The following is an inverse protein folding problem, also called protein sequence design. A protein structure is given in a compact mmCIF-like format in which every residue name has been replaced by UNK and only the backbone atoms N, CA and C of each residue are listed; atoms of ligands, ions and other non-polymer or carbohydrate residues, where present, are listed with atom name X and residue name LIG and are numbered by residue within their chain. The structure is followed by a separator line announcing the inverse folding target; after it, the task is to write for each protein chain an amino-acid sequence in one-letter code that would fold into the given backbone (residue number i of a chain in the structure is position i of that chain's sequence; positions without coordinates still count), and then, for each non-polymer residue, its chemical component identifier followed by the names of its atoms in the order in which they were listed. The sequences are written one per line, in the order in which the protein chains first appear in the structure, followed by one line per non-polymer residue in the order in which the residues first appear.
data_IF_473693207671
#
_entry.id   IF_473693207671
#
_cell.length_a   1.000
_cell.length_b   1.000
_cell.length_c   1.000
_cell.angle_alpha   90.00
_cell.angle_beta   90.00
_cell.angle_gamma   90.00
#
_symmetry.space_group_name_H-M   'P 1'
#
loop_
_entity.id
_entity.type
_entity.pdbx_description
1 polymer ?
#
# COMPACT_ATOMS: atom_id res chain seq x y z
N UNK A 1 0.98 -8.48 -1.92
CA UNK A 1 0.17 -7.18 -2.02
C UNK A 1 -1.03 -7.25 -3.54
N UNK A 2 -1.52 -9.37 -3.35
CA UNK A 2 -2.78 -9.23 -4.15
C UNK A 2 -3.83 -8.54 -4.25
N UNK A 3 -5.15 -8.06 -4.81
CA UNK A 3 -6.03 -7.43 -4.27
C UNK A 3 -6.12 -6.26 -3.54
N UNK A 4 -4.90 -5.70 -2.92
CA UNK A 4 -4.72 -4.93 -1.63
C UNK A 4 -4.67 -3.20 -2.83
N UNK A 5 -3.94 -3.37 -3.60
CA UNK A 5 -3.77 -1.88 -4.68
C UNK A 5 -5.24 -1.75 -5.41
N UNK A 6 -5.81 -0.67 -5.65
CA UNK A 6 -6.51 0.07 -6.40
C UNK A 6 -6.61 -0.18 -8.04
N UNK A 7 -5.33 -0.30 -8.64
CA UNK A 7 -5.35 -0.35 -9.59
C UNK A 7 -4.09 -2.03 -10.28
N UNK A 8 -4.27 -2.96 -11.05
CA UNK A 8 -3.29 -3.84 -11.12
C UNK A 8 -1.85 -3.47 -11.15
N UNK A 9 -1.19 -4.18 -10.75
CA UNK A 9 0.17 -4.08 -10.54
C UNK A 9 1.48 -4.30 -11.65
N UNK A 10 0.92 -3.58 -13.05
CA UNK A 10 1.13 -3.07 -14.30
C UNK A 10 2.35 -1.94 -14.37
N UNK A 11 2.93 -1.42 -13.16
CA UNK A 11 3.33 -0.49 -13.19
C UNK A 11 4.76 -0.73 -13.56
N UNK A 12 5.44 -2.30 -13.51
CA UNK A 12 6.74 -2.79 -14.32
C UNK A 12 6.60 -2.45 -15.66
N UNK A 13 5.21 -1.91 -16.15
CA UNK A 13 5.31 -1.89 -18.33
C UNK A 13 5.24 -0.49 -18.56
N UNK A 14 5.07 0.55 -17.30
CA UNK A 14 4.86 1.78 -17.31
C UNK A 14 6.43 2.79 -18.10
N UNK A 15 6.12 3.55 -18.95
CA UNK A 15 7.16 4.07 -19.49
C UNK A 15 7.38 5.44 -18.53
N UNK A 16 9.10 5.37 -18.10
CA UNK A 16 9.71 6.18 -17.23
C UNK A 16 9.87 5.90 -15.76
N UNK A 17 9.35 4.42 -15.41
CA UNK A 17 9.39 3.37 -14.34
C UNK A 17 8.82 4.44 -13.30
N UNK A 18 7.80 4.52 -13.24
CA UNK A 18 6.77 5.42 -12.17
C UNK A 18 6.73 4.32 -10.91
N UNK A 19 7.36 5.01 -9.68
CA UNK A 19 7.26 3.83 -8.45
C UNK A 19 8.26 2.90 -8.80
N UNK A 20 9.20 2.14 -9.27
CA UNK A 20 10.37 1.07 -9.36
C UNK A 20 9.43 0.06 -8.77
N UNK A 21 8.51 -0.43 -9.04
CA UNK A 21 7.57 -1.61 -8.60
C UNK A 21 7.66 -3.04 -9.04
N UNK A 22 9.06 -3.20 -8.82
CA UNK A 22 9.11 -4.76 -9.13
C UNK A 22 8.87 -5.89 -7.93
N UNK A 23 8.07 -6.58 -8.17
CA UNK A 23 7.76 -7.94 -7.19
C UNK A 23 8.70 -8.27 -7.02
N UNK A 24 9.37 -8.31 -5.50
CA UNK A 24 10.65 -9.38 -5.04
C UNK A 24 10.08 -10.77 -4.42
N UNK A 25 10.89 -11.74 -5.32
CA UNK A 25 10.19 -13.25 -5.12
C UNK A 25 11.08 -13.79 -4.81
N UNK A 26 12.24 -13.70 -4.29
CA UNK A 26 13.48 -14.29 -4.27
C UNK A 26 14.07 -14.07 -2.83
N UNK A 27 14.20 -15.37 -2.17
CA UNK A 27 15.20 -14.62 -0.48
C UNK A 27 16.55 -14.44 -0.49
N UNK A 28 16.85 -15.07 -1.19
CA UNK A 28 18.30 -14.55 -1.96
C UNK A 28 18.91 -12.83 -2.60
N UNK A 29 20.04 -12.34 -2.15
CA UNK A 29 20.27 -11.08 -3.05
C UNK A 29 21.43 -11.51 -4.02
N UNK A 30 20.81 -12.62 -4.92
CA UNK A 30 21.76 -12.76 -6.02
C UNK A 30 20.56 -11.61 -7.53
N UNK A 31 21.74 -11.38 -7.94
CA UNK A 31 21.07 -10.44 -9.07
C UNK A 31 20.77 -11.17 -10.16
N UNK A 32 21.57 -12.34 -10.76
CA UNK A 32 20.85 -12.84 -11.53
C UNK A 32 19.42 -13.97 -11.52
N UNK A 33 19.14 -13.76 -9.82
CA UNK A 33 17.34 -14.58 -9.59
C UNK A 33 16.42 -13.74 -9.42
N UNK A 34 16.87 -12.79 -9.04
CA UNK A 34 15.81 -11.79 -8.76
C UNK A 34 15.85 -10.68 -9.67
N UNK A 35 15.13 -11.22 -10.60
CA UNK A 35 14.17 -9.88 -11.69
C UNK A 35 14.41 -8.23 -11.16
N UNK A 36 13.34 -8.35 -9.98
CA UNK A 36 12.90 -7.30 -9.32
C UNK A 36 14.12 -6.62 -8.84
N UNK A 37 15.31 -7.03 -8.41
CA UNK A 37 16.28 -6.38 -7.69
C UNK A 37 17.32 -6.06 -9.01
N UNK A 38 17.47 -6.72 -9.50
CA UNK A 38 18.19 -6.73 -10.68
C UNK A 38 17.81 -4.99 -11.68
N UNK A 39 16.34 -5.15 -12.04
CA UNK A 39 16.50 -3.98 -12.88
C UNK A 39 16.45 -2.62 -11.95
N UNK A 40 16.23 -2.58 -10.56
CA UNK A 40 15.93 -1.51 -9.54
C UNK A 40 17.61 -1.05 -9.62
N UNK A 41 18.38 -2.15 -9.45
CA UNK A 41 19.77 -1.90 -9.15
C UNK A 41 20.30 -1.25 -10.41
N UNK A 42 20.12 -1.94 -12.18
CA UNK A 42 20.42 -1.06 -12.89
C UNK A 42 20.14 -0.18 -12.81
N UNK A 43 19.00 0.63 -12.63
CA UNK A 43 18.56 2.06 -12.71
C UNK A 43 19.50 3.06 -11.43
N UNK A 44 19.25 2.22 -10.55
CA UNK A 44 20.04 3.17 -9.48
C UNK A 44 21.95 3.16 -9.87
N UNK A 45 22.18 1.97 -9.87
CA UNK A 45 23.88 2.02 -9.86
C UNK A 45 24.24 1.98 -11.22
N UNK A 46 24.71 3.04 -12.09
CA UNK A 46 25.22 3.12 -13.33
C UNK A 46 26.90 2.80 -12.76
N UNK A 47 27.43 2.03 -13.74
CA UNK A 47 28.37 1.63 -13.58
C UNK A 47 29.44 2.61 -14.27
N UNK A 48 30.92 3.32 -13.64
CA UNK A 48 31.25 2.42 -12.64
C UNK A 48 31.12 2.53 -11.17
N UNK A 49 30.78 3.89 -10.85
CA UNK A 49 30.19 3.46 -9.45
C UNK A 49 29.49 3.01 -8.17
N UNK A 50 30.16 2.26 -6.95
CA UNK A 50 28.93 1.80 -6.69
C UNK A 50 27.90 2.30 -5.59
N UNK A 51 27.68 4.04 -5.83
CA UNK A 51 26.59 4.62 -5.27
C UNK A 51 25.87 5.06 -6.33
N UNK A 52 24.55 4.85 -6.28
CA UNK A 52 23.63 5.24 -7.07
C UNK A 52 22.96 6.64 -6.39
N UNK A 53 21.95 7.61 -7.17
CA UNK A 53 20.86 7.93 -6.77
C UNK A 53 20.08 7.62 -7.79
N UNK A 54 18.42 7.79 -6.45
CA UNK A 54 17.49 7.29 -7.23
C UNK A 54 16.43 8.69 -7.39
N UNK A 55 15.56 8.35 -7.78
CA UNK A 55 14.21 9.58 -7.73
C UNK A 55 12.82 8.59 -8.36
N UNK A 56 11.37 8.74 -7.61
CA UNK A 56 10.94 7.98 -7.74
C UNK A 56 9.73 8.85 -7.06
N UNK A 57 8.24 8.96 -7.65
CA UNK A 57 6.99 9.39 -7.27
C UNK A 57 6.01 8.35 -6.97
N UNK A 58 5.71 8.01 -5.31
CA UNK A 58 4.27 7.41 -4.85
C UNK A 58 3.38 8.07 -5.09
N UNK A 59 2.45 7.33 -5.70
CA UNK A 59 1.26 7.32 -5.79
C UNK A 59 -0.22 7.38 -4.51
N UNK A 60 -0.26 8.33 -3.75
CA UNK A 60 -0.84 8.35 -2.24
C UNK A 60 -2.16 8.34 -2.68
N UNK A 61 -2.77 7.91 -3.90
CA UNK A 61 -4.18 7.64 -3.62
C UNK A 61 -4.17 6.07 -4.48
N UNK A 62 -2.95 5.91 -4.56
CA UNK A 62 -2.95 3.91 -5.30
C UNK A 62 -2.16 3.58 -4.02
N UNK A 63 -1.61 3.43 -3.06
CA UNK A 63 -0.90 3.10 -2.06
C UNK A 63 -1.99 3.51 -0.67
N UNK A 64 -1.83 4.52 -0.22
CA UNK A 64 -2.94 4.82 1.20
C UNK A 64 -3.82 4.81 0.86
N UNK A 65 -4.47 5.26 -0.56
CA UNK A 65 -6.37 5.55 -0.73
C UNK A 65 -6.32 7.03 -0.41
N UNK A 66 -5.48 7.80 -0.62
CA UNK A 66 -5.41 9.25 -0.21
C UNK A 66 -6.73 9.99 -0.99
N UNK A 67 -7.31 10.45 -0.29
CA UNK A 67 -8.68 11.40 -0.66
C UNK A 67 -9.11 10.66 -1.78
N UNK A 68 -9.50 9.35 -2.09
CA UNK A 68 -10.44 8.52 -2.39
C UNK A 68 -11.80 8.38 -2.21
N UNK A 69 -12.27 8.92 -1.11
CA UNK A 69 -13.66 9.06 -0.66
C UNK A 69 -13.97 10.67 -1.11
N UNK A 70 -13.15 11.70 -1.69
CA UNK A 70 -13.45 13.23 -1.51
C UNK A 70 -13.11 13.52 -3.60
N UNK A 71 -13.67 13.61 -4.31
CA UNK A 71 -13.25 14.29 -5.41
C UNK A 71 -13.40 15.33 -6.09
N UNK A 72 -13.90 16.49 -4.85
CA UNK A 72 -13.75 17.77 -5.72
C UNK A 72 -12.89 18.97 -5.13
N UNK A 73 -12.85 19.62 -5.57
CA UNK A 73 -11.79 20.93 -4.93
C UNK A 73 -12.04 21.39 -4.05
N UNK A 74 -11.11 21.22 -3.17
CA UNK A 74 -10.28 22.17 -1.86
C UNK A 74 -9.60 23.03 -2.08
N UNK A 75 -10.34 24.25 -1.61
CA UNK A 75 -10.28 25.82 -1.59
C UNK A 75 -9.76 25.97 0.02
N UNK A 76 -8.29 26.54 0.43
CA UNK A 76 -8.17 27.32 1.52
C UNK A 76 -7.69 26.08 2.62
N UNK A 77 -7.43 24.96 2.02
CA UNK A 77 -6.72 24.09 2.89
C UNK A 77 -5.09 23.95 3.07
N UNK A 78 -4.65 24.51 3.68
CA UNK A 78 -3.15 23.50 4.31
C UNK A 78 -3.00 22.82 3.97
N UNK A 79 -2.00 21.70 3.22
CA UNK A 79 -2.19 20.28 2.86
C UNK A 79 -0.35 20.42 3.47
N UNK A 80 -0.38 19.36 4.95
CA UNK A 80 1.32 18.64 5.29
C UNK A 80 0.86 17.82 5.38
N UNK A 81 2.31 16.88 5.04
CA UNK A 81 2.95 15.77 5.06
C UNK A 81 3.87 15.78 6.60
N UNK A 82 3.94 15.22 7.53
CA UNK A 82 4.68 14.89 8.08
C UNK A 82 4.99 13.69 8.12
N UNK A 83 6.30 13.27 8.24
CA UNK A 83 6.93 11.99 7.99
C UNK A 83 7.98 12.25 8.80
N UNK A 84 8.00 11.09 9.71
CA UNK A 84 9.15 10.35 10.93
C UNK A 84 9.69 9.57 10.26
N UNK A 85 11.37 9.54 10.49
CA UNK A 85 11.64 8.34 10.21
C UNK A 85 12.42 7.54 11.21
N UNK A 86 12.39 6.21 11.04
CA UNK A 86 13.18 5.72 12.44
C UNK A 86 14.34 5.32 11.94
N UNK A 87 14.84 4.62 11.02
CA UNK A 87 16.63 4.65 10.44
C UNK A 87 16.85 4.02 9.27
N UNK A 88 18.12 4.75 8.82
CA UNK A 88 18.49 4.67 7.31
C UNK A 88 18.96 3.32 6.44
N UNK A 89 18.74 2.31 7.45
CA UNK A 89 19.26 1.23 7.19
C UNK A 89 18.38 0.04 6.53
N UNK A 90 17.03 -0.03 7.42
CA UNK A 90 15.95 -1.31 6.95
C UNK A 90 15.16 -1.42 5.78
N UNK A 91 15.54 -0.27 4.83
CA UNK A 91 15.59 -0.18 3.02
C UNK A 91 15.92 -0.87 2.12
N UNK A 92 17.18 -1.44 3.27
CA UNK A 92 18.35 -2.04 1.80
C UNK A 92 18.57 -3.85 1.86
N UNK A 93 18.06 -4.24 0.53
CA UNK A 93 18.60 -6.05 1.01
C UNK A 93 20.05 -5.78 0.55
N UNK A 94 21.09 -6.59 1.30
CA UNK A 94 21.95 -6.98 0.77
C UNK A 94 22.02 -8.63 0.99
N UNK A 95 23.25 -9.18 0.00
CA UNK A 95 24.02 -10.20 0.17
C UNK A 95 24.86 -10.56 1.81
N UNK A 96 24.89 -12.08 2.42
CA UNK A 96 25.66 -12.23 3.54
C UNK A 96 26.89 -11.76 3.26
N UNK A 97 27.59 -11.19 3.89
CA UNK A 97 29.14 -10.70 4.59
C UNK A 97 29.36 -9.52 3.65
N UNK A 98 28.74 -8.65 3.18
CA UNK A 98 28.55 -7.68 2.14
C UNK A 98 28.13 -6.28 3.15
N UNK A 99 29.36 -5.26 2.89
CA UNK A 99 29.20 -4.32 4.03
C UNK A 99 27.51 -3.57 3.57
N UNK A 100 26.96 -3.10 5.38
CA UNK A 100 25.64 -2.53 5.54
C UNK A 100 25.74 -1.50 4.75
N UNK A 101 24.72 -1.27 3.85
CA UNK A 101 24.24 -0.42 2.77
C UNK A 101 23.25 0.86 3.57
N UNK A 102 23.56 2.10 2.97
CA UNK A 102 22.58 3.00 3.66
C UNK A 102 21.86 4.30 2.57
N UNK A 103 20.32 4.58 2.71
CA UNK A 103 19.62 5.32 2.22
C UNK A 103 19.79 6.65 3.09
N UNK A 104 20.12 7.81 1.82
CA UNK A 104 20.47 8.94 2.06
C UNK A 104 18.90 9.60 1.47
N UNK A 105 17.80 10.16 1.98
CA UNK A 105 17.17 10.90 1.13
C UNK A 105 17.20 12.59 1.73
N UNK A 106 17.70 13.26 0.30
CA UNK A 106 18.20 14.48 0.04
C UNK A 106 16.90 15.29 -0.23
N UNK A 107 15.68 15.17 -0.52
CA UNK A 107 14.47 16.00 -0.53
C UNK A 107 13.17 15.21 -0.60
N UNK A 108 12.25 15.43 -0.24
CA UNK A 108 10.84 14.75 0.06
C UNK A 108 9.77 16.00 -0.16
N UNK A 109 9.13 15.91 -1.37
CA UNK A 109 8.10 16.92 -1.71
C UNK A 109 6.97 15.97 -2.22
N UNK A 110 5.59 16.82 -1.30
CA UNK A 110 4.37 16.67 -1.39
C UNK A 110 3.75 17.31 -2.97
N UNK A 111 3.98 16.46 -3.84
CA UNK A 111 2.69 16.78 -5.18
C UNK A 111 1.49 17.28 -5.11
N UNK A 112 0.65 18.06 -5.17
CA UNK A 112 -0.49 17.62 -5.27
C UNK A 112 -0.83 18.94 -6.40
N UNK A 113 -2.19 18.02 -7.14
CA UNK A 113 -2.58 18.56 -8.52
C UNK A 113 -3.36 20.02 -7.92
N UNK A 114 -2.73 21.45 -8.70
CA UNK A 114 -3.63 22.14 -9.20
C UNK A 114 -4.51 22.19 -10.23
N UNK A 115 -5.91 22.73 -10.09
CA UNK A 115 -6.60 22.92 -11.17
C UNK A 115 -6.96 24.30 -11.22
N UNK A 116 -6.74 24.43 -12.28
CA UNK A 116 -7.58 26.08 -12.99
C UNK A 116 -8.78 25.97 -13.37
N UNK A 117 -10.06 26.88 -12.95
CA UNK A 117 -11.21 26.27 -13.33
C UNK A 117 -11.44 27.17 -14.43
N UNK A 118 -12.51 26.95 -15.38
CA UNK A 118 -13.23 27.90 -16.56
C UNK A 118 -13.95 28.62 -15.56
N UNK A 119 -14.18 29.99 -16.14
CA UNK A 119 -15.13 31.25 -15.33
C UNK A 119 -16.22 30.77 -14.92
N UNK A 120 -17.00 29.91 -15.42
CA UNK A 120 -18.37 29.31 -14.90
C UNK A 120 -18.24 28.85 -13.76
N UNK A 121 -17.17 27.97 -13.70
CA UNK A 121 -16.75 26.77 -12.67
C UNK A 121 -16.45 27.98 -11.56
N UNK A 122 -15.56 28.90 -11.53
CA UNK A 122 -14.87 29.64 -10.74
C UNK A 122 -16.12 30.52 -9.70
N UNK A 123 -17.55 30.98 -11.02
CA UNK A 123 -18.35 32.09 -10.34
C UNK A 123 -19.54 30.72 -9.69
N UNK A 124 -19.70 29.53 -9.73
CA UNK A 124 -20.13 28.72 -8.74
C UNK A 124 -18.94 28.22 -7.43
N UNK A 125 -18.02 28.33 -8.03
CA UNK A 125 -17.12 28.28 -6.33
C UNK A 125 -17.07 29.14 -5.38
N UNK A 126 -17.63 30.19 -6.10
CA UNK A 126 -17.82 32.13 -5.32
C UNK A 126 -19.05 31.93 -4.86
N UNK A 127 -20.09 31.37 -5.06
CA UNK A 127 -21.68 31.07 -4.87
C UNK A 127 -21.11 30.36 -3.35
N UNK A 128 -20.50 29.55 -3.85
CA UNK A 128 -20.77 28.08 -2.69
C UNK A 128 -20.06 29.30 -1.65
N UNK A 129 -18.87 29.39 -1.91
CA UNK A 129 -17.78 30.37 -0.48
C UNK A 129 -18.48 30.94 0.02
N UNK A 130 -19.29 32.22 -0.65
CA UNK A 130 -20.22 33.34 -0.11
C UNK A 130 -21.13 32.46 0.54
N UNK A 131 -21.44 31.29 0.10
CA UNK A 131 -22.69 31.50 1.26
C UNK A 131 -22.22 29.90 2.44
N UNK A 132 -21.19 30.13 2.66
CA UNK A 132 -20.40 29.41 3.95
C UNK A 132 -21.07 28.30 4.04
N UNK A 133 -22.08 27.23 3.58
CA UNK A 133 -22.64 25.99 3.37
C UNK A 133 -21.01 25.42 3.94
N UNK A 134 -21.80 24.72 4.85
CA UNK A 134 -20.96 23.84 5.66
C UNK A 134 -21.03 22.06 4.52
N UNK A 135 -19.59 21.95 4.30
CA UNK A 135 -19.59 20.79 3.43
C UNK A 135 -18.54 19.59 4.42
N UNK A 136 -19.78 18.70 4.22
CA UNK A 136 -19.09 17.28 4.99
C UNK A 136 -18.03 16.82 3.88
N UNK A 137 -16.87 16.87 4.74
CA UNK A 137 -15.36 16.28 3.99
C UNK A 137 -15.10 14.48 4.46
N UNK A 138 -15.67 13.42 3.48
CA UNK A 138 -15.70 11.90 3.85
C UNK A 138 -14.36 12.20 3.96
N UNK A 139 -13.47 11.10 4.78
CA UNK A 139 -11.99 10.64 4.93
C UNK A 139 -12.18 9.39 5.43
N UNK A 140 -11.23 8.83 5.01
CA UNK A 140 -10.52 7.16 5.45
C UNK A 140 -9.47 7.11 6.47
N UNK A 141 -9.37 6.78 7.61
CA UNK A 141 -8.24 6.85 8.46
C UNK A 141 -7.41 5.18 8.16
N UNK A 142 -5.78 5.17 8.01
CA UNK A 142 -5.83 3.93 7.84
C UNK A 142 -4.34 4.22 8.51
N UNK A 143 -4.18 2.89 9.59
CA UNK A 143 -3.30 2.64 10.88
C UNK A 143 -2.76 1.46 10.82
N UNK A 144 -1.44 1.52 10.79
CA UNK A 144 -0.69 0.57 10.81
C UNK A 144 -0.15 0.21 12.42
N UNK A 145 0.16 -0.66 13.42
CA UNK A 145 0.74 -1.34 14.25
C UNK A 145 1.13 -2.35 13.64
N UNK A 146 2.98 -2.57 14.87
CA UNK A 146 3.94 -3.94 14.81
C UNK A 146 3.53 -4.48 16.16
N UNK A 147 3.30 -5.58 16.62
CA UNK A 147 3.24 -6.59 17.59
C UNK A 147 4.40 -7.52 17.84
N UNK A 148 4.87 -8.24 18.31
CA UNK A 148 6.53 -9.33 18.26
C UNK A 148 5.14 -10.98 18.87
N UNK A 149 5.49 -11.29 17.92
CA UNK A 149 4.67 -12.44 18.04
C UNK A 149 5.32 -13.14 18.85
N UNK A 150 4.96 -14.05 20.06
CA UNK A 150 5.74 -14.75 20.81
C UNK A 150 5.75 -16.32 20.22
N UNK A 151 6.69 -17.09 20.33
CA UNK A 151 6.80 -18.76 20.11
C UNK A 151 5.59 -19.51 20.70
N UNK A 152 4.57 -19.77 20.85
CA UNK A 152 3.31 -19.56 21.63
C UNK A 152 2.34 -20.11 20.32
N UNK A 153 1.72 -20.89 20.62
CA UNK A 153 0.46 -21.89 20.15
C UNK A 153 -0.72 -20.60 19.64
N UNK A 154 -0.47 -19.82 20.58
CA UNK A 154 -1.37 -18.72 21.00
C UNK A 154 -1.24 -17.11 20.94
N UNK A 155 -1.28 -16.09 20.44
CA UNK A 155 -0.98 -14.99 20.28
C UNK A 155 -2.38 -13.73 20.49
N UNK A 156 -2.87 -12.99 21.54
CA UNK A 156 -3.68 -12.40 21.43
C UNK A 156 -3.00 -10.84 21.66
N UNK A 157 -3.62 -9.77 20.83
CA UNK A 157 -2.87 -8.92 20.39
C UNK A 157 -4.58 -7.61 20.90
N UNK A 158 -4.14 -6.63 21.47
CA UNK A 158 -5.34 -5.56 21.66
C UNK A 158 -4.56 -4.76 20.42
N UNK A 159 -5.51 -4.51 19.68
CA UNK A 159 -5.53 -3.56 18.46
C UNK A 159 -5.94 -2.43 19.70
N UNK A 160 -5.11 -0.97 19.00
CA UNK A 160 -4.92 0.24 19.47
C UNK A 160 -5.32 1.27 18.47
N UNK A 161 -6.93 0.94 18.65
CA UNK A 161 -7.75 1.92 17.85
C UNK A 161 -7.40 3.25 18.46
N UNK A 162 -7.28 4.39 17.72
CA UNK A 162 -7.06 5.51 18.11
C UNK A 162 -8.37 6.53 17.73
N UNK A 163 -8.85 5.83 17.22
CA UNK A 163 -10.74 6.69 16.95
C UNK A 163 -11.58 6.03 17.32
N UNK A 164 -12.34 6.88 17.62
CA UNK A 164 -13.81 6.16 18.12
C UNK A 164 -14.54 5.50 16.76
N UNK A 165 -14.01 6.10 15.83
CA UNK A 165 -15.01 4.64 14.65
C UNK A 165 -14.36 3.10 14.40
N UNK A 166 -15.65 2.13 13.83
CA UNK A 166 -15.31 1.19 13.59
C UNK A 166 -14.44 1.06 12.49
N UNK A 167 -13.15 0.10 12.60
CA UNK A 167 -12.44 -0.38 11.96
C UNK A 167 -12.98 -1.33 11.06
N UNK A 168 -13.28 -0.79 9.48
CA UNK A 168 -13.89 -0.74 8.18
C UNK A 168 -13.37 -2.48 7.99
N UNK A 169 -12.20 -2.72 7.55
CA UNK A 169 -11.16 -4.25 7.72
C UNK A 169 -9.85 -3.64 8.28
N UNK A 170 -8.99 -5.04 8.46
CA UNK A 170 -8.20 -5.36 9.35
C UNK A 170 -7.20 -6.07 8.17
N UNK A 171 -5.94 -6.08 7.82
CA UNK A 171 -4.89 -6.89 6.71
C UNK A 171 -4.12 -7.27 7.81
N UNK A 172 -4.05 -8.63 8.16
CA UNK A 172 -2.59 -8.98 9.17
C UNK A 172 -1.67 -9.40 8.38
N UNK A 173 -0.40 -9.44 8.69
CA UNK A 173 0.73 -9.96 8.20
C UNK A 173 1.72 -10.39 8.86
N UNK A 174 2.56 -11.29 8.30
CA UNK A 174 3.63 -11.55 9.57
C UNK A 174 5.27 -11.85 8.83
N UNK A 175 6.00 -11.89 9.71
CA UNK A 175 7.79 -11.47 9.27
C UNK A 175 8.28 -12.55 10.33
N UNK A 176 9.34 -12.95 10.22
CA UNK A 176 10.54 -13.56 11.21
C UNK A 176 11.75 -13.19 10.34
N UNK A 177 12.12 -12.38 11.73
CA UNK A 177 14.06 -12.48 12.02
C UNK A 177 14.19 -11.01 10.79
N UNK A 178 12.99 -10.33 10.47
CA UNK A 178 13.24 -9.43 9.09
C UNK A 178 13.37 -7.74 9.45
N UNK A 179 13.25 -7.57 10.65
CA UNK A 179 13.48 -6.05 11.25
C UNK A 179 14.48 -5.87 10.96
N UNK A 180 15.12 -4.42 11.18
CA UNK A 180 16.52 -4.59 11.81
C UNK A 180 17.73 -5.41 10.28
N UNK A 181 17.24 -6.30 10.24
CA UNK A 181 18.18 -7.43 8.65
C UNK A 181 18.23 -6.82 7.67
N UNK A 182 19.53 -6.18 7.26
CA UNK A 182 19.76 -6.04 6.02
C UNK A 182 19.81 -7.52 4.81
N UNK A 183 20.34 -8.70 5.59
CA UNK A 183 20.57 -10.33 5.06
C UNK A 183 19.01 -10.52 4.61
N UNK A 184 17.79 -10.06 5.01
CA UNK A 184 16.46 -11.05 4.73
C UNK A 184 15.63 -9.98 4.40
N UNK A 185 15.07 -10.43 3.36
CA UNK A 185 14.23 -9.55 2.30
C UNK A 185 12.71 -9.28 2.81
N UNK A 186 12.73 -8.05 3.73
CA UNK A 186 11.87 -7.43 4.34
C UNK A 186 10.45 -6.79 3.33
N UNK A 187 10.52 -7.40 2.10
CA UNK A 187 9.64 -7.35 0.99
C UNK A 187 8.88 -8.94 1.23
N UNK A 188 8.98 -9.67 1.73
CA UNK A 188 8.66 -11.58 1.77
C UNK A 188 8.04 -11.23 3.47
N UNK A 189 6.64 -11.95 3.21
CA UNK A 189 5.56 -12.21 4.38
C UNK A 189 6.13 -13.80 4.61
N UNK A 190 5.49 -13.94 5.82
CA UNK A 190 5.54 -15.53 6.18
C UNK A 190 4.39 -16.18 6.09
N UNK A 191 4.17 -17.19 6.12
CA UNK A 191 2.55 -17.71 6.58
C UNK A 191 2.96 -17.87 8.18
N UNK A 192 3.98 -18.37 8.95
CA UNK A 192 3.72 -18.86 10.26
C UNK A 192 3.30 -20.24 10.44
N UNK A 193 3.07 -20.76 9.88
CA UNK A 193 2.16 -21.71 10.16
C UNK A 193 0.68 -21.85 10.69
N UNK A 194 0.33 -20.37 10.12
CA UNK A 194 -0.97 -20.15 11.08
C UNK A 194 -2.53 -20.83 10.65
N UNK A 195 -3.01 -21.73 11.55
CA UNK A 195 -3.89 -22.44 11.82
C UNK A 195 -5.50 -21.48 11.62
N UNK A 196 -5.27 -20.73 12.82
CA UNK A 196 -6.53 -20.01 12.73
C UNK A 196 -6.46 -18.50 13.21
N UNK A 197 -7.36 -17.61 12.51
CA UNK A 197 -7.11 -16.55 13.30
C UNK A 197 -8.35 -15.74 13.35
N UNK A 198 -9.31 -15.13 14.44
CA UNK A 198 -10.11 -14.19 13.83
C UNK A 198 -9.91 -12.60 15.11
N UNK A 199 -10.90 -11.95 14.97
CA UNK A 199 -10.68 -10.75 15.26
C UNK A 199 -12.36 -10.85 16.52
N UNK A 200 -12.01 -10.22 17.58
CA UNK A 200 -13.31 -9.76 18.33
C UNK A 200 -13.17 -8.22 18.80
N UNK A 201 -14.42 -7.80 18.29
CA UNK A 201 -15.01 -6.42 17.74
C UNK A 201 -16.06 -6.07 18.85
N UNK A 202 -16.45 -5.34 19.76
CA UNK A 202 -17.15 -5.33 20.79
C UNK A 202 -18.31 -6.70 20.77
N UNK A 203 -17.48 -7.29 21.61
CA UNK A 203 -17.87 -9.09 21.56
C UNK A 203 -18.53 -9.59 20.29
N UNK A 204 -18.31 -9.23 19.24
CA UNK A 204 -18.63 -10.13 18.02
C UNK A 204 -17.42 -10.71 17.53
N UNK A 205 -17.32 -11.83 17.21
CA UNK A 205 -16.17 -12.47 16.45
C UNK A 205 -16.40 -12.47 15.45
N UNK A 206 -14.91 -12.20 14.20
CA UNK A 206 -14.62 -12.15 12.88
C UNK A 206 -13.69 -12.66 12.25
N UNK A 207 -13.65 -13.61 11.51
CA UNK A 207 -14.82 -14.30 10.61
C UNK A 207 -15.79 -15.08 12.03
N UNK A 208 -16.78 -15.48 11.99
CA UNK A 208 -17.76 -15.87 12.70
C UNK A 208 -17.09 -17.06 12.79
N UNK A 209 -16.89 -18.03 11.59
CA UNK A 209 -16.59 -19.37 11.46
C UNK A 209 -15.13 -19.91 11.66
N UNK A 210 -14.19 -20.65 11.97
CA UNK A 210 -12.79 -20.75 11.94
C UNK A 210 -11.76 -20.68 10.19
N UNK A 211 -10.87 -20.74 10.14
CA UNK A 211 -10.04 -20.54 8.87
C UNK A 211 -9.57 -22.24 8.68
N UNK A 212 -9.18 -22.81 9.63
CA UNK A 212 -8.59 -23.80 9.48
C UNK A 212 -7.84 -24.10 8.55
N UNK A 213 -6.37 -23.26 8.63
CA UNK A 213 -5.55 -23.37 7.55
C UNK A 213 -4.85 -24.44 8.08
N UNK A 214 -4.22 -24.63 6.52
CA UNK A 214 -2.76 -25.57 6.74
C UNK A 214 -2.28 -25.43 5.71
N UNK A 215 -0.90 -24.79 5.60
CA UNK A 215 0.40 -24.33 4.58
C UNK A 215 0.66 -25.69 3.86
N UNK A 216 1.15 -26.31 4.73
CA UNK A 216 1.96 -28.48 4.12
C UNK A 216 0.69 -28.54 3.17
N UNK A 217 -0.69 -28.65 3.46
CA UNK A 217 -2.07 -29.06 2.92
C UNK A 217 -2.74 -28.32 2.05
N UNK A 218 -1.56 -27.47 1.40
CA UNK A 218 -2.55 -26.31 0.75
C UNK A 218 -3.59 -25.93 1.15
N UNK A 219 -4.28 -26.05 2.56
CA UNK A 219 -5.79 -25.73 2.26
C UNK A 219 -5.51 -24.11 3.31
N UNK A 220 -5.38 -23.55 2.41
CA UNK A 220 -5.18 -21.78 2.34
C UNK A 220 -6.13 -20.86 0.96
N UNK A 221 -7.12 -21.56 0.67
CA UNK A 221 -8.07 -21.21 -0.72
C UNK A 221 -8.96 -20.05 0.58
N UNK A 222 -9.24 -20.33 1.41
CA UNK A 222 -10.28 -19.20 1.70
C UNK A 222 -9.53 -18.09 2.51
N UNK A 223 -8.33 -17.88 3.33
CA UNK A 223 -7.60 -16.73 3.27
C UNK A 223 -7.18 -15.92 2.12
N UNK A 224 -6.82 -16.80 0.85
CA UNK A 224 -6.30 -16.70 -0.20
C UNK A 224 -7.38 -15.92 -1.10
N UNK A 225 -8.79 -16.63 -1.19
CA UNK A 225 -9.86 -15.34 -1.35
C UNK A 225 -10.25 -14.69 -0.82
N UNK A 226 -10.35 -14.12 0.72
CA UNK A 226 -10.70 -12.92 1.33
C UNK A 226 -9.54 -12.15 1.09
N UNK A 227 -8.04 -12.62 0.65
CA UNK A 227 -6.98 -11.20 0.15
C UNK A 227 -7.37 -11.02 -1.16
N UNK A 228 -7.05 -11.63 -1.98
CA UNK A 228 -7.32 -11.31 -3.45
C UNK A 228 -8.48 -10.77 -3.64
N UNK A 229 -10.15 -10.76 -2.73
CA UNK A 229 -11.21 -10.04 -3.26
C UNK A 229 -11.31 -8.80 -2.06
N UNK A 230 -10.68 -8.43 -1.27
CA UNK A 230 -9.99 -7.70 -0.63
C UNK A 230 -10.55 -6.31 -1.45
N UNK A 231 -9.70 -5.83 -2.59
CA UNK A 231 -10.34 -4.63 -3.58
C UNK A 231 -11.66 -4.44 -3.58
N UNK A 232 -12.35 -5.71 -4.32
CA UNK A 232 -13.68 -5.34 -4.94
C UNK A 232 -14.71 -5.51 -3.67
N UNK A 233 -14.52 -6.03 -2.27
CA UNK A 233 -15.19 -5.60 -0.94
C UNK A 233 -15.28 -4.19 -0.67
N UNK A 234 -14.12 -4.03 -0.09
CA UNK A 234 -13.81 -2.61 -0.34
C UNK A 234 -14.20 -1.57 -0.93
N UNK A 235 -14.44 -1.56 -1.96
CA UNK A 235 -14.81 -0.54 -3.34
C UNK A 235 -16.24 -0.74 -3.35
N UNK A 236 -16.98 -1.98 -3.08
CA UNK A 236 -18.11 -2.57 -3.66
C UNK A 236 -18.65 -2.92 -5.07
N UNK A 237 -17.33 -3.50 -5.70
CA UNK A 237 -17.13 -3.69 -6.97
C UNK A 237 -18.08 -4.95 -7.42
N UNK A 238 -18.31 -5.05 -8.31
CA UNK A 238 -18.58 -6.65 -8.86
C UNK A 238 -17.65 -7.45 -9.18
N UNK A 239 -17.30 -9.13 -8.69
CA UNK A 239 -16.38 -9.37 -8.82
C UNK A 239 -15.50 -9.96 -10.52
N UNK A 240 -16.68 -9.46 -11.07
CA UNK A 240 -16.51 -9.66 -12.67
C UNK A 240 -15.43 -8.64 -13.29
N UNK A 241 -15.55 -7.68 -12.24
CA UNK A 241 -14.99 -6.18 -12.92
C UNK A 241 -13.28 -6.44 -12.47
N UNK A 242 -13.70 -6.75 -11.19
CA UNK A 242 -12.32 -6.93 -10.74
C UNK A 242 -11.38 -7.77 -11.07
N UNK A 243 -11.73 -9.53 -11.26
CA UNK A 243 -10.90 -10.60 -12.09
C UNK A 243 -10.32 -10.28 -13.26
N UNK A 244 -11.15 -9.24 -14.38
CA UNK A 244 -11.07 -8.71 -15.61
C UNK A 244 -9.21 -8.22 -15.69
N UNK A 245 -9.01 -7.18 -14.76
CA UNK A 245 -8.24 -6.09 -14.82
C UNK A 245 -8.90 -4.70 -15.84
N UNK A 246 -9.96 -4.74 -15.54
CA UNK A 246 -10.77 -3.48 -16.08
C UNK A 246 -11.20 -2.79 -14.92
N UNK A 247 -10.28 -1.56 -15.17
CA UNK A 247 -10.77 -0.20 -13.83
C UNK A 247 -11.58 0.06 -14.27
N UNK A 248 -12.96 0.31 -13.29
CA UNK A 248 -14.61 0.96 -13.41
C UNK A 248 -13.98 2.39 -13.40
N UNK A 249 -13.99 2.86 -14.59
CA UNK A 249 -12.83 4.62 -14.70
C UNK A 249 -12.38 4.47 -15.96
N UNK A 250 -13.22 4.99 -17.08
CA UNK A 250 -13.28 5.93 -17.77
C UNK A 250 -14.06 5.24 -19.17
N UNK A 251 -15.26 5.29 -19.06
CA UNK A 251 -16.25 5.64 -21.05
C UNK A 251 -15.46 6.80 -21.07
N UNK A 252 -14.45 6.64 -21.94
CA UNK A 252 -14.41 7.02 -23.16
C UNK A 252 -15.42 8.01 -23.80
N UNK A 253 -15.48 9.04 -23.09
CA UNK A 253 -16.25 10.42 -23.64
C UNK A 253 -15.36 10.73 -25.07
N UNK A 254 -15.45 9.40 -26.33
CA UNK A 254 -15.20 9.51 -27.25
C UNK A 254 -16.15 11.12 -27.91
N UNK A 255 -15.49 11.80 -28.35
CA UNK A 255 -16.45 13.45 -28.75
C UNK A 255 -17.37 13.23 -29.57
N UNK A 256 -18.43 13.46 -29.25
CA UNK A 256 -19.17 14.46 -30.26
C UNK A 256 -18.66 16.20 -30.43
N UNK A 257 -18.23 15.92 -31.37
CA UNK A 257 -18.04 16.56 -32.66
C UNK A 257 -17.08 16.05 -33.86
#
# INVERSE_FOLDING_TARGET
MLGMLKYPNDFQFLKGMDQLWYKDNISTAVIADNVGFSVRQQYIIQKPTAKGTFLFRISLRHNFRFCDDYDKVVYGLKHGLLLVRQDSDNAIFRANGVAAGKVNLSRISLFMPSVTLSIDAELNLVKIIKSRETIQLPFRLRHCDQAIVPQNTTFDWRLGVRTTEKPRYIIVAFQTNRDGNQEQNTSLFDNCDLQNMWIELNDDRYPASNYSLSFPNIKFSRAYRDAATFSCKFYGMSTLIHLSGISPGKRFKELKE
#
